data_IF_722825867335
#
_entry.id   IF_722825867335
#
_cell.length_a   1.000
_cell.length_b   1.000
_cell.length_c   1.000
_cell.angle_alpha   90.00
_cell.angle_beta   90.00
_cell.angle_gamma   90.00
#
_symmetry.space_group_name_H-M   'P 1'
#
loop_
_entity.id
_entity.type
_entity.pdbx_description
1 polymer ?
#
# COMPACT_ATOMS: atom_id res chain seq x y z
N UNK A 1 1.51 -6.81 -5.33
CA UNK A 1 2.27 -6.18 -6.04
C UNK A 1 2.50 -7.03 -7.62
N UNK A 2 2.38 -6.48 -8.84
CA UNK A 2 1.88 -7.18 -9.73
C UNK A 2 3.69 -8.31 -10.60
N UNK A 3 3.11 -9.36 -10.76
CA UNK A 3 4.13 -10.08 -11.64
C UNK A 3 3.88 -9.75 -12.52
N UNK A 4 3.36 -9.08 -13.65
CA UNK A 4 3.33 -8.55 -14.91
C UNK A 4 2.70 -7.53 -15.12
N UNK A 5 3.49 -6.79 -15.83
CA UNK A 5 3.37 -4.83 -16.09
C UNK A 5 2.76 -4.90 -17.27
N UNK A 6 2.10 -3.72 -17.64
CA UNK A 6 1.94 -3.40 -19.09
C UNK A 6 2.58 -2.39 -19.46
N UNK A 7 3.77 -2.10 -18.93
CA UNK A 7 4.94 -1.13 -19.04
C UNK A 7 6.10 -1.83 -19.96
N UNK A 8 6.11 -1.61 -21.21
CA UNK A 8 7.18 -2.48 -22.15
C UNK A 8 8.24 -2.99 -21.54
N UNK A 9 8.95 -1.95 -20.79
CA UNK A 9 10.48 -2.38 -20.64
C UNK A 9 10.35 -2.53 -18.96
N UNK A 10 9.22 -2.81 -18.10
CA UNK A 10 8.94 -3.32 -16.68
C UNK A 10 8.63 -4.81 -16.45
N UNK A 11 9.22 -5.97 -15.82
CA UNK A 11 8.35 -7.07 -15.69
C UNK A 11 7.90 -7.09 -14.99
N UNK A 12 8.03 -6.42 -13.87
CA UNK A 12 7.73 -6.56 -12.11
C UNK A 12 7.43 -5.11 -11.56
N UNK A 13 6.59 -4.90 -10.55
CA UNK A 13 6.62 -3.80 -9.95
C UNK A 13 6.25 -3.69 -8.11
N UNK A 14 7.04 -2.98 -7.59
CA UNK A 14 7.05 -3.41 -6.37
C UNK A 14 6.99 -1.92 -5.40
N UNK A 15 5.83 -1.36 -4.79
CA UNK A 15 6.33 -0.14 -4.07
C UNK A 15 6.47 -1.08 -1.95
N UNK A 16 7.78 -0.42 -1.97
CA UNK A 16 8.46 -0.93 -0.76
C UNK A 16 7.64 -0.24 0.43
N UNK A 17 6.43 0.74 -0.14
CA UNK A 17 5.63 1.57 1.36
C UNK A 17 4.52 1.07 1.64
N UNK A 18 3.72 0.39 2.46
CA UNK A 18 2.61 0.43 2.81
C UNK A 18 2.21 1.10 3.85
N UNK A 19 0.81 1.72 4.16
CA UNK A 19 0.00 3.04 4.98
C UNK A 19 0.00 4.27 3.92
N UNK A 20 -0.77 4.57 3.65
CA UNK A 20 -1.37 6.04 2.72
C UNK A 20 -2.30 7.02 3.77
N UNK A 21 -2.40 7.98 3.60
CA UNK A 21 -3.12 9.04 4.27
C UNK A 21 -4.50 9.14 2.89
N UNK A 22 -5.74 9.74 3.69
CA UNK A 22 -7.10 9.95 2.78
C UNK A 22 -6.85 11.16 2.11
N UNK A 23 -6.10 10.97 1.13
CA UNK A 23 -6.01 12.85 0.36
C UNK A 23 -6.79 12.86 -0.42
N UNK A 24 -7.80 12.10 -0.99
CA UNK A 24 -9.28 12.61 -1.76
C UNK A 24 -10.37 11.93 -1.45
N UNK A 25 -11.71 12.71 -2.26
CA UNK A 25 -12.71 11.54 -2.11
C UNK A 25 -12.65 10.06 -2.68
N UNK A 26 -11.39 9.98 -4.11
CA UNK A 26 -11.18 8.84 -4.60
C UNK A 26 -10.56 7.87 -3.72
N UNK A 27 -10.22 8.15 -2.51
CA UNK A 27 -10.06 6.54 -1.45
C UNK A 27 -11.11 6.19 -0.56
N UNK A 28 -11.77 6.71 -0.89
CA UNK A 28 -13.54 6.30 -0.40
C UNK A 28 -13.67 4.38 -0.48
N UNK A 29 -13.21 4.21 -1.25
CA UNK A 29 -12.99 2.32 -2.06
C UNK A 29 -11.55 2.33 -2.19
N UNK A 30 -10.85 2.66 -1.69
CA UNK A 30 -9.11 1.82 -1.52
C UNK A 30 -9.05 0.56 -0.94
N UNK A 31 -8.82 -0.22 -1.48
CA UNK A 31 -8.68 -1.33 -1.45
C UNK A 31 -7.72 -1.51 -0.04
N UNK A 32 -6.36 -0.71 -0.21
CA UNK A 32 -5.78 -0.67 0.93
C UNK A 32 -6.03 -0.55 2.54
N UNK A 33 -6.88 0.35 2.47
CA UNK A 33 -7.53 0.88 3.88
C UNK A 33 -8.38 -0.31 4.31
N UNK A 34 -9.08 -1.19 3.40
CA UNK A 34 -9.58 -2.43 3.73
C UNK A 34 -8.41 -3.23 4.56
N UNK A 35 -7.22 -3.45 4.02
CA UNK A 35 -6.59 -4.33 3.95
C UNK A 35 -5.85 -4.21 5.53
N UNK A 36 -5.42 -2.82 5.33
CA UNK A 36 -4.88 -2.09 6.67
C UNK A 36 -5.58 -2.31 7.85
N UNK A 37 -6.99 -2.22 7.67
CA UNK A 37 -7.95 -2.25 8.82
C UNK A 37 -7.79 -3.85 9.19
N UNK A 38 -7.51 -4.68 8.42
CA UNK A 38 -7.25 -6.29 8.58
C UNK A 38 -5.95 -6.94 9.42
N UNK A 39 -4.81 -5.65 8.76
CA UNK A 39 -3.49 -6.46 10.09
C UNK A 39 -2.55 -5.25 9.55
N UNK A 40 -2.69 -4.38 10.43
CA UNK A 40 -2.81 -2.73 10.83
C UNK A 40 -0.91 -3.21 10.95
N UNK A 41 -1.02 -4.43 11.53
CA UNK A 41 0.87 -4.01 11.72
C UNK A 41 1.67 -5.05 10.69
N UNK A 42 1.20 -5.29 9.78
CA UNK A 42 2.28 -5.52 8.64
C UNK A 42 2.20 -4.63 7.61
N UNK A 43 0.64 -4.27 7.11
CA UNK A 43 0.16 -3.08 6.27
C UNK A 43 0.14 -1.51 7.23
N UNK A 44 0.79 -1.46 7.65
CA UNK A 44 0.59 -0.22 9.02
C UNK A 44 -0.96 0.52 8.83
N UNK A 45 -0.88 1.68 9.31
CA UNK A 45 -2.45 2.01 9.88
C UNK A 45 -2.42 3.20 8.85
N UNK A 46 -3.84 3.03 8.35
CA UNK A 46 -4.49 4.64 7.04
C UNK A 46 -4.61 5.42 8.01
N UNK A 47 -4.23 6.94 7.70
CA UNK A 47 -5.00 8.15 8.16
C UNK A 47 -3.72 9.04 8.08
N UNK A 48 -4.09 10.51 8.58
CA UNK A 48 -3.26 11.52 8.63
C UNK A 48 -2.13 11.38 9.55
N UNK A 49 -2.22 10.93 10.57
CA UNK A 49 -1.49 10.14 11.83
C UNK A 49 -1.14 8.75 12.11
N UNK A 50 -1.68 8.17 10.66
CA UNK A 50 -1.04 6.61 10.27
C UNK A 50 0.04 6.05 10.42
N UNK A 51 0.52 5.12 10.81
CA UNK A 51 2.08 4.88 10.60
C UNK A 51 2.34 3.99 9.24
N UNK A 52 3.42 4.23 8.90
CA UNK A 52 3.26 3.42 7.41
C UNK A 52 4.50 2.46 7.76
N UNK A 53 4.68 1.48 7.18
CA UNK A 53 5.62 0.05 7.22
C UNK A 53 6.48 0.18 5.76
N UNK A 54 7.73 -0.18 6.06
CA UNK A 54 8.27 -0.27 4.90
C UNK A 54 8.12 -2.07 4.63
N UNK A 55 7.90 -2.31 3.49
CA UNK A 55 7.54 -3.78 3.43
C UNK A 55 8.76 -4.30 3.03
N UNK A 56 10.27 -4.11 2.32
CA UNK A 56 11.33 -4.47 2.09
C UNK A 56 11.86 -5.05 3.31
N UNK A 57 12.16 -4.33 4.51
CA UNK A 57 13.13 -4.91 5.71
C UNK A 57 12.23 -6.26 6.33
N UNK A 58 11.10 -6.24 5.79
CA UNK A 58 10.44 -7.67 6.45
C UNK A 58 10.09 -8.40 5.27
N UNK A 59 10.91 -9.22 4.40
CA UNK A 59 10.44 -10.21 3.50
C UNK A 59 11.73 -10.64 3.37
#
# INVERSE_FOLDING_TARGET
MGTKTGIQWCDHTFNPWRGCTKVSPGCQHCYALTMSKRNPATLGTWGPNGARVFAAENY
#
